data_IF_807336825180
#
_entry.id   IF_807336825180
#
_cell.length_a   1.000
_cell.length_b   1.000
_cell.length_c   1.000
_cell.angle_alpha   90.00
_cell.angle_beta   90.00
_cell.angle_gamma   90.00
#
_symmetry.space_group_name_H-M   'P 1'
#
loop_
_entity.id
_entity.type
_entity.pdbx_description
1 polymer ?
#
# COMPACT_ATOMS: atom_id res chain seq x y z
N UNK A 1 -37.00 42.67 -36.69
CA UNK A 1 -35.74 43.10 -35.86
C UNK A 1 -35.26 41.40 -35.12
N UNK A 2 -34.80 40.34 -35.60
CA UNK A 2 -34.75 38.93 -35.54
C UNK A 2 -33.93 38.70 -34.18
N UNK A 3 -34.47 37.78 -33.77
CA UNK A 3 -34.12 37.38 -32.01
C UNK A 3 -32.77 36.57 -32.16
N UNK A 4 -31.62 37.27 -32.65
CA UNK A 4 -29.79 36.76 -32.88
C UNK A 4 -29.33 36.23 -31.48
N UNK A 5 -29.86 36.95 -30.41
CA UNK A 5 -29.21 36.83 -28.76
C UNK A 5 -29.77 35.49 -28.29
N UNK A 6 -30.90 34.30 -28.95
CA UNK A 6 -31.32 33.06 -27.85
C UNK A 6 -30.40 31.82 -28.23
N UNK A 7 -30.09 32.31 -29.43
CA UNK A 7 -29.12 31.13 -30.17
C UNK A 7 -27.35 30.90 -29.56
N UNK A 8 -27.05 32.48 -29.47
CA UNK A 8 -25.67 32.12 -29.49
C UNK A 8 -25.30 31.89 -27.65
N UNK A 9 -26.54 32.75 -26.68
CA UNK A 9 -27.07 32.52 -25.06
C UNK A 9 -26.96 30.87 -25.06
N UNK A 10 -27.96 30.72 -25.91
CA UNK A 10 -28.03 28.54 -25.61
C UNK A 10 -26.81 27.76 -25.94
N UNK A 11 -25.95 28.73 -27.02
CA UNK A 11 -24.55 27.77 -27.21
C UNK A 11 -23.80 27.72 -26.18
N UNK A 12 -23.62 29.20 -25.21
CA UNK A 12 -22.57 29.55 -24.66
C UNK A 12 -23.07 28.79 -23.06
N UNK A 13 -24.58 28.82 -23.11
CA UNK A 13 -24.92 27.95 -21.76
C UNK A 13 -25.13 26.34 -21.58
N UNK A 14 -25.13 25.70 -23.35
CA UNK A 14 -24.07 24.47 -23.31
C UNK A 14 -23.00 24.16 -23.48
N UNK A 15 -22.04 25.17 -23.62
CA UNK A 15 -21.06 25.38 -23.60
C UNK A 15 -20.54 25.38 -22.16
N UNK A 16 -20.96 26.49 -21.65
CA UNK A 16 -20.50 26.24 -19.79
C UNK A 16 -21.60 25.22 -19.14
N UNK A 17 -22.35 24.59 -19.41
CA UNK A 17 -22.96 23.01 -18.95
C UNK A 17 -22.34 22.11 -19.15
N UNK A 18 -21.66 21.71 -20.09
CA UNK A 18 -20.49 21.02 -20.56
C UNK A 18 -19.31 21.10 -19.82
N UNK A 19 -18.63 22.48 -19.49
CA UNK A 19 -17.55 22.66 -18.69
C UNK A 19 -17.85 22.54 -17.09
N UNK A 20 -19.64 22.72 -16.72
CA UNK A 20 -19.56 22.53 -15.45
C UNK A 20 -19.24 21.05 -14.78
N UNK A 21 -18.27 21.50 -14.05
CA UNK A 21 -17.78 20.21 -13.05
C UNK A 21 -18.29 19.23 -13.10
N UNK A 22 -18.57 17.61 -13.61
CA UNK A 22 -19.13 16.51 -13.25
C UNK A 22 -19.70 16.67 -11.55
N UNK A 23 -21.27 16.90 -11.79
CA UNK A 23 -21.96 17.24 -10.39
C UNK A 23 -21.50 16.16 -9.28
N UNK A 24 -20.58 15.77 -8.53
CA UNK A 24 -20.66 15.08 -7.80
C UNK A 24 -21.92 14.85 -6.51
N UNK A 25 -22.84 13.74 -6.98
CA UNK A 25 -23.95 14.32 -6.25
C UNK A 25 -24.04 13.61 -5.23
N UNK A 26 -23.17 13.69 -3.64
CA UNK A 26 -22.26 13.40 -2.02
C UNK A 26 -22.39 14.43 -2.01
N UNK A 27 -21.80 16.09 -2.80
CA UNK A 27 -21.87 17.48 -2.20
C UNK A 27 -23.30 17.55 -2.00
N UNK A 28 -23.10 18.65 -0.64
CA UNK A 28 -24.26 19.48 -0.26
C UNK A 28 -24.95 19.88 -1.43
N UNK A 29 -23.88 20.63 -2.62
CA UNK A 29 -24.21 21.77 -3.19
C UNK A 29 -24.88 20.94 -4.58
N UNK A 30 -25.00 19.75 -4.73
CA UNK A 30 -25.63 19.16 -5.46
C UNK A 30 -27.38 17.99 -4.95
N UNK A 31 -27.32 18.52 -3.98
CA UNK A 31 -27.99 17.29 -3.22
C UNK A 31 -28.05 16.69 -2.07
N UNK A 32 -26.46 16.38 -2.45
CA UNK A 32 -25.88 15.37 -1.54
C UNK A 32 -25.78 15.69 0.47
N UNK A 33 -25.00 14.70 0.80
CA UNK A 33 -25.03 15.02 2.59
C UNK A 33 -23.32 15.59 2.73
N UNK A 34 -22.49 15.67 1.94
CA UNK A 34 -21.33 16.35 2.52
C UNK A 34 -21.14 17.99 2.00
N UNK A 35 -20.24 18.32 2.73
CA UNK A 35 -19.68 19.91 2.72
C UNK A 35 -18.91 19.89 1.33
N UNK A 36 -17.62 19.04 1.73
CA UNK A 36 -16.67 18.62 0.77
C UNK A 36 -16.13 17.45 0.83
N UNK A 37 -15.12 17.14 -0.13
CA UNK A 37 -14.42 15.94 -0.07
C UNK A 37 -12.85 16.27 -0.62
N UNK A 38 -11.92 15.47 0.56
CA UNK A 38 -10.72 15.98 0.02
C UNK A 38 -9.99 14.26 -0.07
N UNK A 39 -8.86 14.11 -1.09
CA UNK A 39 -7.91 13.18 -0.92
C UNK A 39 -6.79 13.58 -0.09
N UNK A 40 -6.61 12.78 1.11
CA UNK A 40 -5.01 12.25 1.20
C UNK A 40 -4.62 10.82 1.72
N UNK A 41 -3.17 10.65 0.99
CA UNK A 41 -3.18 9.62 0.47
C UNK A 41 -3.42 8.35 -0.04
N UNK A 42 -4.65 9.29 -0.84
CA UNK A 42 -5.12 8.30 -2.14
C UNK A 42 -6.64 7.87 -1.46
N UNK A 43 -6.56 8.18 -0.37
CA UNK A 43 -7.70 7.72 0.19
C UNK A 43 -8.66 8.98 0.26
N UNK A 44 -10.15 8.75 0.25
CA UNK A 44 -11.06 10.11 0.64
C UNK A 44 -11.96 10.25 1.42
N UNK A 45 -11.42 11.07 1.85
CA UNK A 45 -12.30 11.98 3.50
C UNK A 45 -13.16 12.81 2.91
N UNK A 46 -14.34 12.53 3.67
CA UNK A 46 -15.64 13.26 3.32
C UNK A 46 -15.82 14.34 4.28
N UNK A 47 -16.25 15.70 4.11
CA UNK A 47 -16.35 16.39 5.38
C UNK A 47 -17.86 17.08 5.45
N UNK A 48 -18.53 16.85 6.68
CA UNK A 48 -18.15 16.67 7.76
C UNK A 48 -17.71 14.98 7.76
N UNK A 49 -16.91 14.60 8.73
CA UNK A 49 -16.76 13.28 9.21
C UNK A 49 -18.08 12.22 9.14
N UNK A 50 -18.25 11.51 8.83
CA UNK A 50 -19.19 10.47 8.99
C UNK A 50 -19.35 9.60 10.01
N UNK A 51 -19.85 9.89 11.31
CA UNK A 51 -19.49 9.12 12.53
C UNK A 51 -20.02 7.65 12.61
N UNK A 52 -20.62 7.23 11.48
CA UNK A 52 -21.44 5.94 11.23
C UNK A 52 -20.22 5.30 11.73
N UNK A 53 -20.07 3.84 12.08
CA UNK A 53 -19.09 3.39 13.03
C UNK A 53 -18.29 1.85 11.76
N UNK A 54 -18.81 2.37 10.40
CA UNK A 54 -18.66 1.32 9.48
C UNK A 54 -17.99 2.18 8.65
N UNK A 55 -18.13 3.55 8.45
CA UNK A 55 -17.31 4.62 7.62
C UNK A 55 -16.14 4.76 8.47
N UNK A 56 -16.04 4.67 9.60
CA UNK A 56 -14.88 5.25 10.13
C UNK A 56 -13.96 3.91 10.48
N UNK A 57 -14.27 2.47 10.24
CA UNK A 57 -13.67 1.46 10.17
C UNK A 57 -13.23 1.71 9.01
N UNK A 58 -14.29 1.31 7.56
CA UNK A 58 -13.20 1.88 6.20
C UNK A 58 -12.42 2.53 5.44
N UNK A 59 -12.90 4.24 6.68
CA UNK A 59 -11.67 5.22 6.64
C UNK A 59 -10.32 4.34 7.02
N UNK A 60 -10.09 4.00 8.12
CA UNK A 60 -9.14 3.69 8.77
C UNK A 60 -8.26 2.46 8.10
N UNK A 61 -9.28 1.07 7.60
CA UNK A 61 -8.48 0.33 6.44
C UNK A 61 -7.78 0.78 5.19
N UNK A 62 -8.86 2.41 4.95
CA UNK A 62 -8.04 2.60 4.18
C UNK A 62 -6.75 3.34 3.95
N UNK A 63 -6.56 3.45 5.20
CA UNK A 63 -4.96 3.72 5.45
C UNK A 63 -3.34 3.02 5.85
N UNK A 64 -3.98 1.86 6.12
CA UNK A 64 -3.17 0.57 6.49
C UNK A 64 -2.62 0.48 5.39
N UNK A 65 -2.48 0.94 3.86
CA UNK A 65 -1.97 -0.14 2.95
C UNK A 65 -0.52 1.18 2.66
N UNK A 66 -0.47 2.26 4.13
CA UNK A 66 0.81 3.25 4.06
C UNK A 66 1.38 2.30 5.77
N UNK A 67 0.49 2.67 6.54
CA UNK A 67 1.01 2.45 7.64
C UNK A 67 1.47 1.20 7.53
N UNK A 68 1.68 -0.17 7.30
CA UNK A 68 1.81 -1.44 6.83
C UNK A 68 3.24 -1.08 6.59
N UNK A 69 3.75 -0.76 4.79
CA UNK A 69 5.17 -0.15 4.30
C UNK A 69 5.94 0.48 5.71
N UNK A 70 5.58 1.85 5.82
CA UNK A 70 5.94 2.56 6.95
C UNK A 70 6.01 1.51 8.24
N UNK A 71 5.53 1.24 9.12
CA UNK A 71 6.37 0.17 10.20
C UNK A 71 6.84 -0.82 9.58
N UNK A 72 7.08 -1.66 8.57
CA UNK A 72 8.20 -2.33 7.85
C UNK A 72 9.73 -1.79 7.74
N UNK A 73 9.75 -0.61 7.40
CA UNK A 73 10.48 0.36 7.10
C UNK A 73 11.34 0.87 8.57
N UNK A 74 10.39 1.35 9.82
CA UNK A 74 11.08 1.70 10.99
C UNK A 74 11.44 0.21 11.54
N UNK A 75 10.52 -0.90 11.27
CA UNK A 75 11.70 -1.84 11.65
C UNK A 75 12.66 -2.86 11.26
N UNK A 76 12.73 -2.30 9.67
CA UNK A 76 14.06 -2.53 8.86
C UNK A 76 15.28 -1.43 9.66
N UNK A 77 15.09 -0.38 9.88
CA UNK A 77 16.18 0.51 10.81
C UNK A 77 15.99 0.10 12.23
N UNK A 78 15.59 -0.22 13.11
CA UNK A 78 15.67 -0.17 14.38
C UNK A 78 16.16 -1.91 14.08
N UNK A 79 15.73 -3.12 13.80
CA UNK A 79 16.48 -4.53 13.84
C UNK A 79 17.42 -4.74 12.95
N UNK A 80 17.49 -3.67 11.90
CA UNK A 80 18.81 -4.29 10.79
C UNK A 80 18.38 -5.19 10.25
N UNK A 81 17.21 -5.84 10.46
CA UNK A 81 17.12 -6.99 9.32
C UNK A 81 17.01 -7.35 8.33
N UNK A 82 17.00 -8.62 7.77
CA UNK A 82 16.39 -8.78 5.65
C UNK A 82 15.03 -8.50 5.67
N UNK A 83 14.17 -9.20 6.66
CA UNK A 83 12.52 -9.23 6.48
C UNK A 83 11.66 -8.42 6.28
N UNK A 84 12.01 -7.10 7.30
CA UNK A 84 11.47 -6.02 7.08
C UNK A 84 11.85 -5.10 5.74
N UNK A 85 13.25 -5.45 5.52
CA UNK A 85 13.88 -4.49 4.38
C UNK A 85 13.11 -5.17 3.13
N UNK A 86 12.91 -6.43 3.16
CA UNK A 86 11.75 -7.49 1.79
C UNK A 86 10.64 -6.63 1.59
N UNK A 87 10.20 -6.85 2.96
CA UNK A 87 8.63 -6.15 3.22
C UNK A 87 8.25 -5.41 2.38
N UNK A 88 9.39 -4.23 2.92
CA UNK A 88 9.01 -2.23 2.49
C UNK A 88 9.41 -2.55 0.75
N UNK A 89 10.88 -3.47 0.37
CA UNK A 89 11.01 -2.84 -0.82
C UNK A 89 9.75 -3.61 -1.97
N UNK A 90 9.08 -4.72 -1.85
CA UNK A 90 8.48 -5.34 -2.42
C UNK A 90 7.04 -4.92 -2.39
N UNK A 91 6.73 -3.56 -1.40
CA UNK A 91 5.66 -3.01 -1.51
C UNK A 91 5.85 -1.86 -1.97
N UNK A 92 6.91 -1.24 -2.65
CA UNK A 92 7.29 -0.33 -3.04
C UNK A 92 7.30 -0.60 -4.38
N UNK A 93 7.92 -1.72 -4.80
CA UNK A 93 7.54 -2.30 -6.23
C UNK A 93 6.59 -2.51 -6.57
N UNK A 94 6.17 -3.72 -5.70
CA UNK A 94 4.16 -3.41 -6.50
C UNK A 94 3.19 -2.12 -6.68
N UNK A 95 3.72 -0.92 -5.78
CA UNK A 95 2.94 0.22 -5.77
C UNK A 95 3.55 0.68 -7.55
N UNK A 96 5.18 0.67 -7.28
CA UNK A 96 5.43 1.36 -8.71
C UNK A 96 5.41 0.23 -10.08
N UNK A 97 5.11 -1.07 -9.69
CA UNK A 97 4.69 -1.64 -10.89
C UNK A 97 3.09 -0.98 -11.17
N UNK A 98 2.43 -0.78 -9.98
CA UNK A 98 1.07 -0.76 -10.41
C UNK A 98 0.94 0.51 -11.00
N UNK A 99 1.27 2.25 -10.48
CA UNK A 99 1.25 3.21 -11.03
C UNK A 99 1.44 3.67 -12.69
N UNK A 100 2.77 2.68 -12.71
CA UNK A 100 3.93 2.95 -14.25
C UNK A 100 3.38 1.75 -14.92
N UNK A 101 3.10 0.90 -14.96
CA UNK A 101 2.71 0.14 -15.84
C UNK A 101 0.85 -0.13 -15.85
N UNK A 102 0.57 -0.66 -14.88
CA UNK A 102 -0.54 -1.28 -15.17
C UNK A 102 -1.79 -0.17 -15.70
N UNK A 103 -2.08 1.06 -14.69
CA UNK A 103 -2.48 2.21 -14.50
C UNK A 103 -2.39 2.78 -15.80
N UNK A 104 -1.57 3.23 -16.61
CA UNK A 104 -1.02 3.58 -18.14
C UNK A 104 -1.39 2.65 -19.01
N UNK A 105 -1.66 1.22 -18.90
CA UNK A 105 -1.98 0.49 -19.77
C UNK A 105 -3.77 0.13 -19.82
N UNK A 106 -4.49 0.07 -18.59
CA UNK A 106 -5.67 -0.58 -18.29
C UNK A 106 -6.72 1.33 -18.29
N UNK A 107 -6.10 2.11 -17.89
CA UNK A 107 -7.00 3.47 -18.37
C UNK A 107 -8.62 3.63 -17.28
N UNK A 108 -8.96 2.78 -16.87
CA UNK A 108 -10.40 2.89 -16.09
C UNK A 108 -10.85 3.74 -15.19
N UNK A 109 -11.20 4.29 -15.24
CA UNK A 109 -11.06 5.59 -14.04
C UNK A 109 -11.53 5.13 -12.91
N UNK A 110 -11.66 6.12 -11.96
CA UNK A 110 -12.16 5.73 -10.35
C UNK A 110 -13.77 5.83 -10.58
N UNK A 111 -14.38 5.53 -9.74
CA UNK A 111 -16.33 5.80 -9.42
C UNK A 111 -15.60 7.36 -9.08
N UNK A 112 -16.90 8.00 -9.23
CA UNK A 112 -17.45 9.63 -9.49
C UNK A 112 -17.31 9.71 -7.64
N UNK A 113 -17.51 9.02 -7.34
CA UNK A 113 -17.79 9.27 -5.48
C UNK A 113 -16.42 9.39 -5.06
N UNK A 114 -15.33 9.14 -5.24
CA UNK A 114 -13.68 9.28 -5.42
C UNK A 114 -13.58 10.51 -5.59
N UNK A 115 -12.71 11.29 -4.45
CA UNK A 115 -11.75 12.84 -4.27
C UNK A 115 -10.41 12.57 -5.14
N UNK A 116 -10.00 11.29 -5.71
CA UNK A 116 -8.85 11.62 -6.42
C UNK A 116 -9.20 11.58 -8.13
N UNK A 117 -9.33 13.07 -8.05
CA UNK A 117 -9.02 13.54 -9.46
C UNK A 117 -7.76 14.26 -10.09
N UNK A 118 -7.77 14.68 -10.88
CA UNK A 118 -6.48 15.46 -11.27
C UNK A 118 -7.33 16.81 -12.54
N UNK A 119 -6.19 17.86 -12.42
CA UNK A 119 -6.76 18.87 -13.38
C UNK A 119 -6.46 18.18 -14.84
N UNK A 120 -7.09 18.10 -15.91
CA UNK A 120 -6.69 17.54 -17.30
C UNK A 120 -5.85 18.84 -18.06
N UNK A 121 -5.42 18.56 -19.06
CA UNK A 121 -5.13 19.21 -20.31
C UNK A 121 -5.92 21.01 -20.02
N UNK A 122 -7.20 20.46 -20.49
CA UNK A 122 -8.06 21.53 -20.99
C UNK A 122 -8.76 21.81 -19.40
N UNK A 123 -8.59 22.33 -18.31
CA UNK A 123 -8.48 22.64 -17.77
C UNK A 123 -10.11 22.35 -16.68
N UNK A 124 -10.35 20.97 -17.56
CA UNK A 124 -11.20 20.16 -16.31
C UNK A 124 -10.43 18.94 -15.71
N UNK A 125 -11.15 19.05 -14.35
CA UNK A 125 -10.96 17.74 -13.16
C UNK A 125 -11.60 16.26 -13.70
N UNK A 126 -10.65 15.35 -13.84
CA UNK A 126 -11.00 14.51 -14.64
C UNK A 126 -10.46 13.09 -13.63
N UNK A 127 -11.06 12.19 -13.51
CA UNK A 127 -10.84 10.84 -12.44
C UNK A 127 -9.54 10.23 -13.03
N UNK A 128 -8.47 10.27 -11.35
CA UNK A 128 -7.67 9.31 -11.96
C UNK A 128 -7.57 7.88 -12.19
N UNK A 129 -7.09 7.53 -12.87
CA UNK A 129 -7.50 5.87 -13.26
C UNK A 129 -7.31 5.38 -11.93
N UNK A 130 -8.08 4.54 -11.82
CA UNK A 130 -8.21 3.36 -10.57
C UNK A 130 -7.99 2.12 -10.92
N UNK A 131 -7.97 1.53 -12.22
CA UNK A 131 -7.56 -0.12 -12.68
C UNK A 131 -5.96 -0.22 -12.45
N UNK A 132 -5.64 -1.25 -11.63
CA UNK A 132 -5.81 -1.90 -10.83
C UNK A 132 -5.53 -1.02 -9.48
N UNK A 133 -6.07 -1.16 -8.10
CA UNK A 133 -6.54 -0.51 -7.26
C UNK A 133 -4.78 -1.08 -6.41
N UNK A 134 -4.16 0.07 -6.84
CA UNK A 134 -2.97 0.19 -5.71
C UNK A 134 -2.81 -0.20 -4.62
N UNK A 135 -3.67 0.01 -3.90
CA UNK A 135 -4.02 -0.27 -2.09
C UNK A 135 -4.62 -1.80 -1.98
N UNK A 136 -5.34 -2.55 -2.96
CA UNK A 136 -5.40 -3.41 -2.84
C UNK A 136 -4.66 -4.77 -3.10
N UNK A 137 -4.14 -4.32 -4.40
CA UNK A 137 -2.88 -4.44 -4.51
C UNK A 137 -1.74 -5.20 -3.88
N UNK A 138 -1.18 -3.94 -3.33
CA UNK A 138 -0.39 -4.30 -2.47
C UNK A 138 -0.93 -4.88 -0.84
N UNK A 139 -1.97 -4.57 -0.46
CA UNK A 139 -2.30 -5.59 0.56
C UNK A 139 -2.34 -6.58 0.37
N UNK A 140 -3.03 -7.18 -0.46
CA UNK A 140 -3.55 -8.39 -0.70
C UNK A 140 -1.81 -9.33 -1.22
N UNK A 141 -1.03 -8.42 -1.57
CA UNK A 141 0.20 -9.06 -1.65
C UNK A 141 0.95 -9.51 -0.86
N UNK A 142 0.83 -8.24 0.41
CA UNK A 142 1.62 -8.00 1.63
C UNK A 142 0.87 -9.67 2.39
N UNK A 143 -0.45 -9.48 2.06
CA UNK A 143 -1.64 -10.53 3.24
C UNK A 143 -1.43 -11.65 2.83
N UNK A 144 -1.14 -12.30 1.17
CA UNK A 144 -0.87 -13.39 0.87
C UNK A 144 1.09 -13.97 1.44
N UNK A 145 1.77 -13.18 0.78
CA UNK A 145 3.35 -13.37 1.62
C UNK A 145 3.29 -13.62 2.77
N UNK A 146 3.07 -12.84 3.84
CA UNK A 146 2.85 -12.99 5.21
C UNK A 146 2.40 -13.99 5.90
N UNK A 147 1.20 -14.40 5.04
CA UNK A 147 1.08 -15.59 5.10
C UNK A 147 1.47 -16.88 5.43
N UNK A 148 2.12 -16.95 3.82
CA UNK A 148 2.81 -17.83 3.52
C UNK A 148 4.22 -18.16 4.92
N UNK A 149 4.77 -16.98 4.71
CA UNK A 149 6.06 -16.76 5.29
C UNK A 149 5.83 -16.99 7.10
N UNK A 150 4.35 -17.00 7.71
CA UNK A 150 4.33 -17.50 9.01
C UNK A 150 3.80 -19.16 9.09
N UNK A 151 3.24 -19.52 8.18
CA UNK A 151 2.59 -20.63 7.87
C UNK A 151 3.59 -21.72 7.32
N UNK A 152 4.26 -21.59 7.08
CA UNK A 152 5.84 -22.35 6.34
C UNK A 152 7.03 -22.38 6.65
N UNK A 153 7.20 -21.29 7.05
CA UNK A 153 8.38 -20.80 7.62
C UNK A 153 8.73 -19.70 8.92
N UNK A 154 7.40 -19.86 9.55
CA UNK A 154 7.60 -19.32 11.03
C UNK A 154 7.86 -20.33 12.06
N UNK A 155 7.13 -19.78 13.50
CA UNK A 155 7.86 -20.32 14.53
C UNK A 155 7.37 -21.92 14.63
N UNK A 156 6.29 -22.19 13.64
CA UNK A 156 5.77 -23.99 13.41
C UNK A 156 4.37 -23.73 14.17
N UNK A 157 3.81 -25.26 13.72
CA UNK A 157 3.04 -25.36 14.11
C UNK A 157 2.59 -26.86 15.32
N UNK A 158 4.17 -26.55 16.13
CA UNK A 158 4.13 -27.79 17.27
C UNK A 158 3.24 -27.47 18.16
N UNK A 159 3.38 -28.04 19.41
CA UNK A 159 2.52 -28.19 20.57
C UNK A 159 2.82 -26.47 21.51
N UNK A 160 4.29 -25.94 21.80
CA UNK A 160 4.60 -24.76 21.87
C UNK A 160 4.53 -23.52 21.29
N UNK A 161 4.99 -23.73 19.80
CA UNK A 161 4.32 -22.26 18.90
C UNK A 161 3.06 -22.34 18.17
N UNK A 162 2.48 -23.54 18.25
CA UNK A 162 0.92 -23.39 17.46
C UNK A 162 -0.08 -22.09 17.81
N UNK A 163 0.09 -22.01 19.03
CA UNK A 163 -0.85 -20.31 19.49
C UNK A 163 0.14 -19.31 18.77
N UNK A 164 1.09 -18.95 18.97
CA UNK A 164 1.89 -18.16 18.32
C UNK A 164 2.17 -18.00 16.57
N UNK A 165 1.84 -19.05 16.48
CA UNK A 165 1.58 -19.04 14.75
C UNK A 165 0.36 -18.54 14.11
N UNK A 166 -0.79 -18.94 15.12
CA UNK A 166 -2.01 -18.61 14.74
C UNK A 166 -2.44 -17.27 14.71
N UNK A 167 -1.84 -16.78 16.02
CA UNK A 167 -2.21 -15.71 16.41
C UNK A 167 -1.52 -14.29 15.21
N UNK A 168 -0.44 -14.87 14.72
CA UNK A 168 0.25 -13.71 13.76
C UNK A 168 -0.82 -14.06 12.48
N UNK A 169 -1.06 -15.47 12.04
CA UNK A 169 -2.16 -15.32 10.82
C UNK A 169 -3.08 -14.71 10.55
N UNK A 170 -3.74 -14.87 12.33
CA UNK A 170 -5.42 -14.06 12.25
C UNK A 170 -5.14 -12.37 12.70
N UNK A 171 -4.08 -11.98 12.95
CA UNK A 171 -3.44 -10.13 13.02
C UNK A 171 -3.02 -9.90 11.35
N UNK A 172 -2.58 -11.03 10.41
CA UNK A 172 -2.18 -10.72 9.47
C UNK A 172 -3.54 -10.29 8.62
N UNK A 173 -4.62 -11.64 9.37
CA UNK A 173 -5.61 -11.59 8.04
C UNK A 173 -6.57 -10.28 8.64
N UNK A 174 -6.89 -10.36 9.69
CA UNK A 174 -7.69 -8.95 10.25
C UNK A 174 -7.06 -7.44 9.83
N UNK A 175 -5.95 -7.44 9.50
CA UNK A 175 -5.18 -5.95 9.33
C UNK A 175 -5.37 -6.05 7.70
N UNK A 176 -5.10 -7.01 6.58
CA UNK A 176 -4.90 -6.62 5.68
C UNK A 176 -5.86 -6.88 4.32
N UNK A 177 -7.15 -8.11 4.77
CA UNK A 177 -8.18 -8.78 4.22
C UNK A 177 -8.97 -7.42 3.86
N UNK A 178 -9.88 -6.93 4.90
CA UNK A 178 -11.05 -5.90 4.83
C UNK A 178 -10.32 -4.84 3.99
N UNK A 179 -8.96 -4.64 3.55
CA UNK A 179 -8.66 -3.28 2.68
C UNK A 179 -9.32 -3.26 1.20
N UNK A 180 -9.89 -4.30 0.33
CA UNK A 180 -10.57 -4.45 -0.60
C UNK A 180 -12.04 -3.61 -0.26
N UNK A 181 -12.56 -4.56 0.99
CA UNK A 181 -13.89 -4.26 0.98
C UNK A 181 -13.92 -2.61 1.40
N UNK A 182 -13.09 -1.89 2.30
CA UNK A 182 -12.86 -0.66 2.54
C UNK A 182 -13.02 0.39 1.21
N UNK A 183 -12.04 -0.02 0.40
CA UNK A 183 -11.68 0.98 -1.03
C UNK A 183 -13.21 0.96 -2.13
N UNK A 184 -13.91 -0.13 -2.13
CA UNK A 184 -15.04 -0.72 -2.35
C UNK A 184 -16.05 0.43 -1.94
N UNK A 185 -16.30 -0.19 -0.11
CA UNK A 185 -17.19 0.62 0.58
C UNK A 185 -17.30 2.39 0.39
N UNK A 186 -15.99 2.60 0.90
CA UNK A 186 -15.91 4.24 0.63
C UNK A 186 -15.90 4.89 -0.99
N UNK A 187 -16.32 4.15 -1.93
CA UNK A 187 -16.36 4.83 -3.41
C UNK A 187 -15.27 4.92 -4.27
N UNK A 188 -13.88 4.46 -3.37
CA UNK A 188 -12.39 4.80 -3.65
C UNK A 188 -12.30 3.95 -5.09
N UNK A 189 -12.64 3.29 -5.56
CA UNK A 189 -12.40 1.87 -6.43
C UNK A 189 -14.10 1.15 -6.74
N UNK A 190 -14.13 0.62 -8.38
CA UNK A 190 -14.91 -0.07 -8.04
C UNK A 190 -14.79 -1.80 -7.49
N UNK A 191 -15.95 -2.45 -7.15
CA UNK A 191 -15.85 -3.61 -7.27
C UNK A 191 -14.64 -4.33 -8.43
N UNK A 192 -14.74 -4.43 -9.29
CA UNK A 192 -13.72 -5.02 -10.34
C UNK A 192 -12.71 -4.45 -10.41
N UNK A 193 -12.38 -3.27 -9.97
CA UNK A 193 -11.17 -2.53 -9.86
C UNK A 193 -10.24 -3.14 -8.35
N UNK A 194 -11.30 -3.51 -7.41
CA UNK A 194 -10.53 -4.15 -6.03
C UNK A 194 -10.73 -5.63 -6.50
N UNK A 195 -11.29 -6.74 -7.57
CA UNK A 195 -11.47 -7.77 -7.28
C UNK A 195 -9.82 -8.15 -8.51
N UNK A 196 -9.39 -7.52 -9.49
CA UNK A 196 -9.05 -7.57 -10.33
C UNK A 196 -7.29 -7.20 -9.88
N UNK A 197 -7.03 -6.29 -8.97
CA UNK A 197 -6.17 -5.86 -7.84
C UNK A 197 -5.82 -7.18 -7.12
N UNK A 198 -6.40 -7.29 -6.32
CA UNK A 198 -6.95 -8.63 -5.28
C UNK A 198 -6.20 -10.08 -5.63
N UNK A 199 -6.28 -10.52 -7.09
CA UNK A 199 -6.31 -11.57 -8.21
C UNK A 199 -4.90 -11.05 -8.40
N UNK A 200 -4.46 -9.88 -8.89
CA UNK A 200 -3.18 -9.85 -9.04
C UNK A 200 -1.99 -10.11 -8.04
N UNK A 201 -2.58 -9.43 -7.14
CA UNK A 201 -2.06 -9.00 -5.58
C UNK A 201 -2.04 -10.65 -4.99
N UNK A 202 -2.78 -11.97 -5.09
CA UNK A 202 -2.29 -12.92 -4.97
C UNK A 202 -1.00 -14.14 -5.19
N UNK A 203 -0.94 -13.30 -6.74
CA UNK A 203 -0.27 -13.89 -7.73
C UNK A 203 1.47 -13.42 -7.53
N UNK A 204 1.55 -12.16 -7.22
CA UNK A 204 3.03 -10.98 -6.69
C UNK A 204 2.88 -11.64 -5.55
N UNK A 205 2.07 -11.83 -4.52
CA UNK A 205 2.09 -12.09 -3.21
C UNK A 205 3.02 -13.77 -2.90
N UNK A 206 2.52 -14.95 -3.90
CA UNK A 206 3.08 -15.92 -3.63
C UNK A 206 4.36 -16.43 -4.39
N UNK A 207 4.47 -15.26 -5.60
CA UNK A 207 5.86 -15.01 -6.04
C UNK A 207 7.03 -14.24 -5.14
N UNK A 208 6.64 -13.35 -4.40
CA UNK A 208 7.53 -12.78 -3.67
C UNK A 208 7.94 -13.56 -2.17
N UNK A 209 7.05 -14.65 -2.37
CA UNK A 209 7.15 -15.77 -1.13
C UNK A 209 8.17 -16.84 -1.80
N UNK A 210 8.00 -17.24 -2.99
CA UNK A 210 9.19 -17.56 -4.14
C UNK A 210 10.29 -17.37 -4.23
N UNK A 211 10.37 -16.18 -4.52
CA UNK A 211 11.74 -15.49 -4.49
C UNK A 211 12.25 -15.36 -3.22
N UNK A 212 11.88 -15.25 -2.23
CA UNK A 212 12.36 -14.98 -0.89
C UNK A 212 12.84 -16.62 -0.37
N UNK A 213 11.78 -17.17 -0.33
CA UNK A 213 12.91 -18.73 -0.21
C UNK A 213 14.20 -19.28 -0.99
N UNK A 214 13.78 -19.05 -2.40
CA UNK A 214 15.05 -19.17 -3.15
C UNK A 214 16.54 -18.87 -3.31
N UNK A 215 16.41 -17.62 -3.25
CA UNK A 215 16.93 -16.27 -3.46
C UNK A 215 17.70 -16.24 -1.71
N UNK A 216 16.84 -16.14 -0.66
CA UNK A 216 17.29 -15.85 0.15
C UNK A 216 17.15 -16.95 1.38
N UNK A 217 17.20 -18.05 1.59
CA UNK A 217 17.30 -19.07 2.20
C UNK A 217 17.48 -19.14 3.52
N UNK A 218 18.34 -18.38 3.87
CA UNK A 218 18.79 -18.46 5.14
C UNK A 218 18.56 -16.95 6.50
N UNK A 219 18.03 -16.04 5.43
CA UNK A 219 17.28 -14.59 6.03
C UNK A 219 15.85 -14.73 7.12
N UNK A 220 15.78 -16.26 7.21
CA UNK A 220 14.39 -16.40 7.63
C UNK A 220 14.44 -16.55 9.44
N UNK A 221 15.07 -16.22 10.30
CA UNK A 221 15.20 -16.10 11.37
C UNK A 221 15.48 -15.19 12.18
N UNK A 222 14.52 -13.94 12.11
CA UNK A 222 14.37 -12.96 13.14
C UNK A 222 14.55 -13.35 14.66
N UNK A 223 14.08 -13.90 15.47
CA UNK A 223 14.13 -14.40 16.78
C UNK A 223 14.99 -15.21 16.63
N UNK A 224 16.11 -16.23 15.92
CA UNK A 224 17.72 -16.68 16.47
C UNK A 224 18.25 -15.13 16.79
N UNK A 225 18.98 -15.36 18.09
CA UNK A 225 19.96 -14.34 18.23
C UNK A 225 20.82 -14.32 17.22
N UNK A 226 21.31 -13.14 16.84
CA UNK A 226 22.43 -12.66 16.23
C UNK A 226 23.55 -13.73 16.77
N UNK A 227 24.40 -14.56 16.02
CA UNK A 227 25.58 -15.46 16.45
C UNK A 227 26.20 -14.03 17.24
N UNK A 228 26.87 -14.64 18.72
CA UNK A 228 27.97 -13.64 19.59
C UNK A 228 28.82 -13.20 18.54
N UNK A 229 29.62 -13.83 17.76
CA UNK A 229 30.49 -13.53 16.70
C UNK A 229 30.45 -12.04 16.15
N UNK A 230 29.42 -11.37 15.83
CA UNK A 230 29.04 -10.40 15.26
C UNK A 230 28.80 -9.24 16.08
N UNK A 231 28.72 -9.45 17.62
CA UNK A 231 28.50 -8.60 18.61
C UNK A 231 29.99 -8.05 19.09
N UNK A 232 31.26 -9.15 18.36
CA UNK A 232 32.64 -8.46 19.45
C UNK A 232 33.05 -7.31 18.49
N UNK A 233 32.81 -6.52 20.06
CA UNK A 233 33.57 -4.93 19.85
C UNK A 233 34.42 -5.04 19.06
N UNK A 234 34.74 -3.96 17.95
CA UNK A 234 35.71 -3.54 16.68
C UNK A 234 37.28 -3.23 17.76
N UNK A 235 37.17 -3.02 18.77
CA UNK A 235 38.02 -3.60 19.66
C UNK A 235 39.24 -4.81 19.27
N UNK A 236 38.54 -6.20 19.22
CA UNK A 236 38.84 -7.35 18.63
C UNK A 236 39.54 -7.28 16.98
N UNK A 237 39.23 -6.50 16.22
CA UNK A 237 39.83 -6.05 14.91
C UNK A 237 41.20 -6.22 15.39
N UNK A 238 40.85 -4.67 15.95
CA UNK A 238 42.15 -3.87 15.86
C UNK A 238 43.43 -4.21 16.58
N UNK A 239 42.91 -5.26 18.12
CA UNK A 239 43.93 -5.96 18.48
C UNK A 239 44.57 -7.52 17.51
N UNK A 240 43.93 -8.22 16.75
CA UNK A 240 44.18 -8.69 15.81
C UNK A 240 45.00 -8.03 14.64
N UNK A 241 44.85 -6.78 14.12
CA UNK A 241 45.79 -6.51 13.14
C UNK A 241 46.95 -5.87 14.70
N UNK A 242 46.83 -5.34 15.47
CA UNK A 242 47.86 -4.75 16.46
C UNK A 242 48.87 -5.90 16.66
N UNK A 243 48.65 -7.09 17.05
CA UNK A 243 49.22 -8.22 17.38
C UNK A 243 50.12 -8.48 16.37
N UNK A 244 49.65 -8.70 14.96
CA UNK A 244 50.52 -9.17 13.65
C UNK A 244 51.49 -8.05 13.24
N UNK A 245 51.45 -6.86 14.04
CA UNK A 245 52.34 -6.01 13.43
C UNK A 245 53.32 -6.21 14.91
N UNK A 246 53.22 -6.49 16.07
CA UNK A 246 53.55 -6.55 16.98
C UNK A 246 54.62 -7.82 17.23
N UNK A 247 54.64 -8.75 16.20
CA UNK A 247 55.65 -10.20 16.16
C UNK A 247 56.46 -10.01 14.98
N UNK A 248 56.67 -8.74 14.60
CA UNK A 248 57.87 -9.00 13.58
C UNK A 248 59.37 -8.53 13.67
N UNK A 249 59.62 -8.42 15.21
CA UNK A 249 60.32 -7.37 15.76
C UNK A 249 61.80 -8.27 16.08
N UNK A 250 61.56 -9.56 16.29
CA UNK A 250 62.82 -9.81 17.30
C UNK A 250 63.32 -11.71 16.53
N UNK A 251 64.32 -10.67 15.72
CA UNK A 251 65.47 -11.91 15.02
C UNK A 251 66.71 -11.01 15.84
N UNK A 252 67.52 -11.30 16.56
CA UNK A 252 68.86 -11.47 16.97
C UNK A 252 69.67 -12.57 16.76
#
# INVERSE_FOLDING_TARGET
MASVGSDEEAKLLNQLEDLAPEKDPELKKNGGKFDEKTSFLQVTIRWPIDTHPLNLIALLYGFLPFIVPASFFVAACITKRFIPVFAFVMSIVTSLINEVIFKPLLKDPRPTRSAHRHLGKDGKWEMKPGMPSGHVLNATCILVWAVLEVGLRGPGFDHDHSFLTAGWIVAIIVLMAPVPWARWYNGDHSLNQCLVAASLGIVVGVLAYYLRVTYFPQSWKPWESMPEEESRPLSTAASMIASRFAGSHTKE
#
